data_IF_872740176798
#
_entry.id   IF_872740176798
#
_cell.length_a   1.000
_cell.length_b   1.000
_cell.length_c   1.000
_cell.angle_alpha   90.00
_cell.angle_beta   90.00
_cell.angle_gamma   90.00
#
_symmetry.space_group_name_H-M   'P 1'
#
loop_
_entity.id
_entity.type
_entity.pdbx_description
1 polymer ?
#
# COMPACT_ATOMS: atom_id res chain seq x y z
N UNK A 1 -6.25 6.09 -10.85
CA UNK A 1 -5.61 7.11 -11.87
C UNK A 1 -4.36 7.47 -10.69
N UNK A 2 -2.86 7.10 -10.46
CA UNK A 2 -1.95 8.05 -9.03
C UNK A 2 -1.49 9.37 -10.20
N UNK A 3 -1.48 10.31 -9.48
CA UNK A 3 -0.54 11.62 -10.40
C UNK A 3 0.51 12.01 -9.14
N UNK A 4 1.89 12.12 -9.70
CA UNK A 4 2.74 13.15 -8.32
C UNK A 4 3.05 14.50 -10.08
N UNK A 5 2.93 14.90 -9.01
CA UNK A 5 3.92 16.83 -10.00
C UNK A 5 5.07 16.91 -8.92
N UNK A 6 6.20 17.21 -9.46
CA UNK A 6 7.09 18.29 -8.91
C UNK A 6 7.34 18.18 -7.54
N UNK A 7 7.57 16.86 -6.91
CA UNK A 7 7.48 16.17 -5.56
C UNK A 7 8.84 16.47 -5.43
N UNK A 8 8.92 17.06 -4.11
CA UNK A 8 10.70 16.99 -3.70
C UNK A 8 10.73 16.30 -1.94
N UNK A 9 11.75 15.91 -1.57
CA UNK A 9 12.10 15.31 -0.17
C UNK A 9 13.40 15.88 0.15
N UNK A 10 13.56 16.17 1.12
CA UNK A 10 14.96 16.45 2.06
C UNK A 10 14.63 16.49 3.12
N UNK A 11 15.76 15.61 4.03
CA UNK A 11 16.21 15.33 5.05
C UNK A 11 16.88 16.48 5.62
N UNK A 12 16.96 17.65 6.26
CA UNK A 12 17.67 18.33 6.72
C UNK A 12 18.78 18.90 5.20
N UNK A 13 19.85 18.71 5.02
CA UNK A 13 20.40 18.89 4.07
C UNK A 13 20.75 17.68 3.06
N UNK A 14 20.36 16.91 3.37
CA UNK A 14 20.29 15.60 2.00
C UNK A 14 18.92 15.47 1.67
N UNK A 15 19.25 16.05 0.40
CA UNK A 15 18.16 15.79 -0.75
C UNK A 15 17.86 13.67 -1.08
N UNK A 16 16.50 13.85 -0.88
CA UNK A 16 15.95 12.30 -0.93
C UNK A 16 15.78 12.51 -2.42
N UNK A 17 14.85 13.29 -3.04
CA UNK A 17 14.12 12.89 -4.67
C UNK A 17 14.02 14.57 -4.43
N UNK A 18 13.86 15.11 -5.94
CA UNK A 18 13.83 16.15 -6.31
C UNK A 18 12.83 16.17 -8.19
N UNK A 19 11.95 17.18 -7.68
CA UNK A 19 10.96 17.30 -8.90
C UNK A 19 10.16 16.25 -9.66
N UNK A 20 10.16 14.98 -8.90
CA UNK A 20 9.52 13.65 -9.31
C UNK A 20 8.06 14.02 -9.84
N UNK A 21 7.91 13.88 -11.45
CA UNK A 21 6.61 13.74 -11.87
C UNK A 21 6.46 12.88 -12.65
N UNK A 22 5.32 12.05 -12.66
CA UNK A 22 4.72 10.94 -12.81
C UNK A 22 3.03 10.66 -12.48
N UNK A 23 2.26 9.81 -14.12
CA UNK A 23 1.33 10.02 -13.62
C UNK A 23 1.31 7.86 -13.59
N UNK A 24 0.96 7.24 -12.79
CA UNK A 24 0.55 5.74 -12.66
C UNK A 24 -0.72 5.32 -13.48
N UNK A 25 -0.88 4.77 -14.17
CA UNK A 25 -2.12 4.19 -15.24
C UNK A 25 -2.39 2.78 -13.98
N UNK A 26 -3.45 2.06 -14.22
CA UNK A 26 -4.12 1.14 -13.77
C UNK A 26 -3.03 0.05 -13.97
N UNK A 27 -2.19 -0.62 -13.23
CA UNK A 27 -1.45 -1.72 -13.48
C UNK A 27 -0.56 -1.94 -12.47
N UNK A 28 0.42 -2.98 -11.80
CA UNK A 28 1.20 -3.53 -10.93
C UNK A 28 2.35 -2.71 -11.27
N UNK A 29 3.08 -2.14 -10.44
CA UNK A 29 4.49 -1.22 -10.56
C UNK A 29 5.13 -1.57 -9.19
N UNK A 30 6.50 -1.83 -9.13
CA UNK A 30 7.63 -2.29 -8.36
C UNK A 30 8.45 -1.25 -8.05
N UNK A 31 8.54 -0.68 -6.93
CA UNK A 31 9.52 0.33 -6.62
C UNK A 31 11.15 -0.85 -6.11
N UNK A 32 11.53 -1.30 -7.29
CA UNK A 32 12.78 -1.54 -7.15
C UNK A 32 14.60 -1.00 -6.81
N UNK A 33 14.55 -0.64 -6.16
CA UNK A 33 16.19 -0.29 -6.20
C UNK A 33 16.23 -0.75 -4.70
N UNK A 34 18.29 0.01 -4.58
CA UNK A 34 18.74 -0.47 -3.61
C UNK A 34 18.32 0.27 -2.36
N UNK A 35 18.69 0.09 -1.35
CA UNK A 35 18.32 0.40 0.21
C UNK A 35 18.52 1.72 0.30
N UNK A 36 17.87 2.83 1.10
CA UNK A 36 18.22 4.06 1.27
C UNK A 36 17.80 5.16 0.16
N UNK A 37 17.34 4.50 -0.86
CA UNK A 37 16.89 5.46 -2.43
C UNK A 37 15.66 6.59 -2.00
N UNK A 38 14.76 6.37 -0.94
CA UNK A 38 13.41 7.19 -0.73
C UNK A 38 12.41 6.40 -1.42
N UNK A 39 12.56 4.76 -1.40
CA UNK A 39 11.03 4.21 -1.98
C UNK A 39 10.10 4.31 -0.85
N UNK A 40 10.53 4.19 0.87
CA UNK A 40 9.51 4.33 1.72
C UNK A 40 9.28 5.98 1.76
N UNK A 41 9.78 6.77 1.31
CA UNK A 41 9.78 8.02 1.86
C UNK A 41 8.76 8.63 0.93
N UNK A 42 8.47 8.27 -0.45
CA UNK A 42 7.56 8.25 -1.35
C UNK A 42 6.45 7.56 -1.00
N UNK A 43 6.34 6.43 -1.13
CA UNK A 43 5.17 5.78 -0.38
C UNK A 43 4.20 6.34 0.72
N UNK A 44 5.54 7.13 2.15
CA UNK A 44 4.40 7.80 2.61
C UNK A 44 4.10 8.92 2.11
N UNK A 45 4.56 9.84 1.42
CA UNK A 45 4.27 10.78 0.85
C UNK A 45 2.92 10.50 0.68
N UNK A 46 2.87 9.81 -0.67
CA UNK A 46 1.69 8.93 -1.39
C UNK A 46 0.46 9.08 -0.50
N UNK A 47 0.74 8.43 0.28
CA UNK A 47 -0.22 7.61 1.70
C UNK A 47 -0.80 8.77 2.68
N UNK A 48 -0.02 10.18 2.30
CA UNK A 48 -0.76 11.16 2.60
C UNK A 48 -0.15 11.42 4.36
N UNK A 49 1.02 10.04 4.89
CA UNK A 49 1.81 9.82 5.95
C UNK A 49 2.99 11.24 6.35
N UNK A 50 3.48 11.18 4.87
CA UNK A 50 4.72 12.44 5.20
C UNK A 50 4.21 13.65 3.86
N UNK A 51 5.07 14.86 4.63
CA UNK A 51 4.73 16.07 3.60
C UNK A 51 5.80 15.90 3.07
N UNK A 52 5.27 16.38 1.41
CA UNK A 52 6.61 16.96 0.66
C UNK A 52 7.32 17.82 0.92
N UNK A 53 8.09 18.86 0.72
CA UNK A 53 8.85 19.84 0.44
C UNK A 53 7.77 20.67 -0.40
N UNK A 54 7.79 19.92 -1.67
CA UNK A 54 7.40 20.37 -2.67
C UNK A 54 6.68 19.65 -3.58
N UNK A 55 5.70 20.12 -4.37
CA UNK A 55 4.49 19.40 -5.54
C UNK A 55 3.83 18.77 -4.59
N UNK A 56 3.17 18.30 -5.52
CA UNK A 56 1.72 17.75 -5.53
C UNK A 56 1.12 16.41 -5.47
N UNK A 57 0.10 15.56 -5.01
CA UNK A 57 -0.03 13.96 -5.23
C UNK A 57 -1.38 14.11 -5.80
N UNK A 58 -2.32 13.58 -6.25
CA UNK A 58 -3.47 13.35 -6.81
C UNK A 58 -4.04 12.03 -6.78
N UNK A 59 -4.88 11.80 -5.85
CA UNK A 59 -5.31 10.38 -6.08
C UNK A 59 -7.13 10.44 -7.00
N UNK A 60 -7.25 9.36 -7.47
CA UNK A 60 -8.36 9.49 -8.50
C UNK A 60 -9.11 10.32 -8.86
N UNK A 61 -8.09 11.66 -9.24
CA UNK A 61 -8.51 13.32 -9.37
C UNK A 61 -8.69 13.89 -7.97
N UNK A 62 -8.10 13.13 -6.74
CA UNK A 62 -8.41 14.45 -5.40
C UNK A 62 -7.25 15.26 -5.30
N UNK A 63 -6.80 16.01 -5.24
CA UNK A 63 -5.60 16.27 -4.74
C UNK A 63 -5.65 16.06 -3.06
N UNK A 64 -4.48 15.41 -2.54
CA UNK A 64 -3.92 14.78 -1.52
C UNK A 64 -3.60 16.11 -0.26
N UNK A 65 -3.70 17.39 -0.67
CA UNK A 65 -3.47 18.67 0.35
C UNK A 65 -4.44 19.10 0.39
N UNK A 66 -5.66 19.19 -0.83
CA UNK A 66 -6.74 20.12 -1.24
C UNK A 66 -7.97 19.42 -0.40
N UNK A 67 -7.71 17.98 -0.91
CA UNK A 67 -8.80 17.19 -0.69
C UNK A 67 -8.95 16.46 -0.24
N UNK A 68 -8.02 15.87 1.23
CA UNK A 68 -7.59 14.50 1.60
C UNK A 68 -8.40 13.54 2.27
N UNK A 69 -9.39 14.08 2.28
CA UNK A 69 -10.54 12.93 2.66
C UNK A 69 -10.85 12.12 1.62
N UNK A 70 -11.13 12.69 0.41
CA UNK A 70 -11.69 12.17 -0.82
C UNK A 70 -10.41 11.19 -1.31
N UNK A 71 -9.16 11.73 -1.62
CA UNK A 71 -8.04 11.04 -1.67
C UNK A 71 -7.89 9.87 -1.26
N UNK A 72 -8.25 10.00 0.39
CA UNK A 72 -7.85 9.15 1.14
C UNK A 72 -9.11 7.69 0.91
N UNK A 73 -9.86 8.60 0.88
CA UNK A 73 -10.92 7.09 0.93
C UNK A 73 -10.95 6.46 -0.51
N UNK A 74 -10.14 7.23 -1.60
CA UNK A 74 -9.97 6.28 -2.64
C UNK A 74 -8.55 5.47 -2.73
N UNK A 75 -8.04 5.45 -1.49
CA UNK A 75 -6.81 4.83 -1.96
C UNK A 75 -6.65 3.73 -0.49
N UNK A 76 -5.68 3.05 -0.98
CA UNK A 76 -5.30 1.72 0.40
C UNK A 76 -4.07 1.96 1.16
N UNK A 77 -3.88 1.51 2.01
CA UNK A 77 -1.74 1.62 2.26
C UNK A 77 -1.67 0.63 3.41
N UNK A 78 -1.04 -0.13 2.83
CA UNK A 78 0.02 -1.49 3.76
C UNK A 78 1.11 -1.09 3.63
N UNK A 79 1.20 -0.61 5.39
CA UNK A 79 2.61 0.06 5.89
C UNK A 79 3.75 -1.21 6.32
N UNK A 80 5.06 -0.31 5.74
CA UNK A 80 6.00 -1.84 6.33
C UNK A 80 6.09 -2.22 7.86
N UNK A 81 5.48 -1.22 8.82
CA UNK A 81 5.55 -1.42 10.23
C UNK A 81 4.11 -1.80 10.32
N UNK A 82 3.68 -2.78 10.31
CA UNK A 82 2.22 -3.27 10.79
C UNK A 82 2.05 -3.36 12.77
N UNK A 83 2.92 -2.18 13.10
CA UNK A 83 2.48 -2.48 14.77
C UNK A 83 2.01 -1.33 14.97
N UNK A 84 0.67 -0.78 14.42
CA UNK A 84 0.35 0.74 14.93
C UNK A 84 -0.72 0.59 16.05
N UNK A 85 -1.26 -0.45 15.93
CA UNK A 85 -2.85 -1.03 16.99
C UNK A 85 -2.29 -1.73 17.82
N UNK A 86 -1.41 -1.88 18.80
CA UNK A 86 -0.68 -3.63 19.67
C UNK A 86 -2.22 -3.72 20.18
N UNK A 87 -3.29 -3.17 21.15
CA UNK A 87 -4.45 -3.70 21.86
C UNK A 87 -5.64 -4.12 20.86
N UNK A 88 -5.56 -3.61 19.53
CA UNK A 88 -6.43 -4.11 18.92
C UNK A 88 -6.40 -5.65 18.18
N UNK A 89 -7.45 -5.71 17.88
CA UNK A 89 -7.82 -6.82 17.00
C UNK A 89 -7.99 -7.14 15.84
N UNK A 90 -7.50 -7.82 14.67
CA UNK A 90 -7.51 -7.45 13.41
C UNK A 90 -8.86 -7.59 12.83
N UNK A 91 -9.92 -7.88 13.58
CA UNK A 91 -11.45 -8.00 13.08
C UNK A 91 -11.94 -6.41 12.68
N UNK A 92 -11.14 -5.82 14.69
CA UNK A 92 -11.79 -4.60 15.33
C UNK A 92 -10.92 -3.87 14.22
N UNK A 93 -9.92 -3.90 13.63
CA UNK A 93 -8.95 -2.59 12.80
C UNK A 93 -10.24 -2.77 11.37
N UNK A 94 -10.28 -4.51 10.84
CA UNK A 94 -10.91 -4.09 9.69
C UNK A 94 -12.67 -3.27 9.66
N UNK A 95 -13.35 -3.55 10.44
CA UNK A 95 -14.57 -2.83 11.09
C UNK A 95 -14.50 -1.55 11.14
N UNK A 96 -13.22 -1.33 11.17
CA UNK A 96 -12.81 0.64 11.48
C UNK A 96 -12.48 1.20 9.91
N UNK A 97 -11.41 0.39 9.28
CA UNK A 97 -11.18 0.86 8.24
C UNK A 97 -12.95 1.02 7.60
N UNK A 98 -13.31 -0.15 7.37
CA UNK A 98 -14.66 -0.10 6.97
C UNK A 98 -15.73 0.82 6.80
N UNK A 99 -15.56 1.24 8.33
CA UNK A 99 -16.47 2.17 8.66
C UNK A 99 -15.75 3.63 8.28
N UNK A 100 -14.39 3.62 8.17
CA UNK A 100 -14.08 4.97 7.98
C UNK A 100 -14.28 5.49 6.43
N UNK A 101 -14.38 4.32 5.28
CA UNK A 101 -14.94 4.50 4.40
C UNK A 101 -16.11 4.26 3.98
N UNK A 102 -16.85 3.89 4.48
CA UNK A 102 -18.63 3.92 4.44
C UNK A 102 -19.41 2.41 3.80
N UNK A 103 -18.28 1.74 4.17
CA UNK A 103 -18.95 0.32 3.31
C UNK A 103 -18.83 -0.55 4.99
N UNK A 104 -18.68 -1.83 4.65
CA UNK A 104 -18.79 -3.37 5.83
C UNK A 104 -17.52 -3.89 5.27
N UNK A 105 -17.30 -5.11 5.85
CA UNK A 105 -16.23 -5.88 6.12
C UNK A 105 -16.95 -6.98 5.01
N UNK A 106 -16.93 -6.95 3.20
CA UNK A 106 -17.19 -7.98 2.69
C UNK A 106 -16.79 -8.89 2.32
N UNK A 107 -17.52 -9.85 1.27
CA UNK A 107 -17.18 -11.05 1.37
C UNK A 107 -15.88 -11.02 0.19
N UNK A 108 -15.61 -10.32 0.01
CA UNK A 108 -14.52 -10.15 -0.72
C UNK A 108 -13.13 -9.59 -0.39
N UNK A 109 -13.41 -9.39 1.12
CA UNK A 109 -11.96 -9.61 1.88
C UNK A 109 -11.92 -10.29 3.01
N UNK A 110 -13.44 -10.84 3.01
CA UNK A 110 -13.36 -12.19 3.72
C UNK A 110 -12.67 -13.65 3.36
N UNK A 111 -12.93 -13.66 1.85
CA UNK A 111 -12.13 -14.65 0.84
C UNK A 111 -10.18 -14.02 0.67
N UNK A 112 -10.20 -12.73 0.79
CA UNK A 112 -8.64 -12.65 0.28
C UNK A 112 -8.42 -12.94 2.26
N UNK A 113 -8.53 -12.75 3.05
CA UNK A 113 -8.13 -13.60 4.04
C UNK A 113 -8.40 -14.78 4.69
N UNK A 114 -9.23 -15.52 4.17
CA UNK A 114 -9.22 -16.87 4.10
C UNK A 114 -8.04 -17.37 2.98
N UNK A 115 -8.07 -16.86 1.92
CA UNK A 115 -6.56 -17.04 0.99
C UNK A 115 -5.11 -16.86 1.47
N UNK A 116 -5.14 -16.08 2.53
CA UNK A 116 -3.97 -15.32 3.20
C UNK A 116 -3.96 -15.99 4.32
N UNK A 117 -4.79 -17.00 4.88
CA UNK A 117 -4.89 -17.94 5.91
C UNK A 117 -4.94 -17.17 7.23
N UNK A 118 -5.76 -15.67 7.51
CA UNK A 118 -5.55 -15.05 8.51
C UNK A 118 -6.77 -15.59 9.23
N UNK A 119 -7.87 -16.19 8.88
CA UNK A 119 -9.00 -15.99 9.50
C UNK A 119 -8.89 -16.29 10.84
N UNK A 120 -7.88 -17.22 11.41
CA UNK A 120 -7.45 -18.28 12.76
C UNK A 120 -6.98 -17.25 13.47
N UNK A 121 -6.81 -15.66 13.02
CA UNK A 121 -5.65 -15.25 13.72
C UNK A 121 -6.54 -13.57 13.53
N UNK A 122 -8.03 -13.62 13.28
CA UNK A 122 -8.68 -12.32 12.75
C UNK A 122 -9.13 -11.65 14.70
N UNK A 123 -8.79 -12.60 15.13
CA UNK A 123 -9.30 -12.27 16.97
C UNK A 123 -8.36 -11.94 17.87
N UNK A 124 -6.92 -12.27 17.26
CA UNK A 124 -5.85 -12.15 18.10
C UNK A 124 -5.58 -10.29 18.20
N UNK A 125 -5.17 -10.36 19.20
CA UNK A 125 -4.26 -8.28 19.04
C UNK A 125 -3.28 -8.65 18.73
N UNK A 126 -2.89 -7.33 17.79
CA UNK A 126 -1.83 -6.88 17.12
C UNK A 126 -0.37 -7.87 17.86
N UNK A 127 -0.78 -7.24 19.19
CA UNK A 127 0.96 -7.73 20.08
C UNK A 127 0.93 -9.14 20.02
N UNK A 128 -0.20 -9.83 19.95
CA UNK A 128 0.13 -11.45 20.06
C UNK A 128 0.17 -11.89 18.58
N UNK A 129 0.25 -10.96 17.54
CA UNK A 129 0.87 -11.67 15.86
C UNK A 129 1.85 -11.77 15.65
N UNK A 130 2.48 -12.24 14.70
CA UNK A 130 3.15 -12.34 14.19
C UNK A 130 3.42 -11.46 12.82
N UNK A 131 4.54 -11.11 12.68
CA UNK A 131 4.90 -9.83 11.65
C UNK A 131 4.08 -9.82 10.57
N UNK A 132 3.97 -11.07 9.99
CA UNK A 132 3.38 -11.92 8.82
C UNK A 132 2.04 -12.01 9.13
N UNK A 133 1.44 -11.98 10.26
CA UNK A 133 0.05 -12.09 10.68
C UNK A 133 -0.73 -10.68 10.35
N UNK A 134 0.27 -9.82 11.12
CA UNK A 134 -0.56 -8.51 11.40
C UNK A 134 -0.44 -7.39 9.81
N UNK A 135 0.43 -8.12 8.68
CA UNK A 135 0.42 -7.62 7.22
C UNK A 135 -0.55 -8.03 6.55
N UNK A 136 -1.38 -9.71 7.10
CA UNK A 136 -2.12 -9.99 6.50
C UNK A 136 -3.40 -9.10 6.59
N UNK A 137 -3.73 -8.38 8.01
CA UNK A 137 -4.43 -8.11 8.13
C UNK A 137 -4.59 -6.60 7.17
N UNK A 138 -3.17 -6.01 7.21
CA UNK A 138 -3.53 -4.71 6.12
C UNK A 138 -3.45 -4.95 5.02
N UNK A 139 -2.84 -6.32 4.26
CA UNK A 139 -3.67 -7.07 3.05
C UNK A 139 -4.93 -7.12 2.70
N UNK A 140 -5.62 -7.47 3.58
CA UNK A 140 -6.95 -7.98 3.63
C UNK A 140 -7.63 -6.69 3.87
N UNK A 141 -7.54 -5.69 4.76
CA UNK A 141 -8.29 -4.26 4.61
C UNK A 141 -7.66 -3.28 3.68
N UNK A 142 -6.89 -3.41 2.84
CA UNK A 142 -6.17 -3.06 1.19
C UNK A 142 -7.51 -3.47 0.27
N UNK A 143 -8.47 -4.78 0.39
CA UNK A 143 -10.25 -4.53 -0.28
C UNK A 143 -10.97 -4.05 -0.22
N UNK A 144 -10.87 -3.26 0.86
CA UNK A 144 -12.53 -2.64 1.67
C UNK A 144 -12.40 -1.08 0.45
N UNK A 145 -13.88 -0.98 0.50
CA UNK A 145 -13.95 0.02 -0.25
C UNK A 145 -13.86 0.72 -1.23
N UNK A 146 -13.31 -0.65 -2.31
CA UNK A 146 -12.79 -0.41 -4.02
C UNK A 146 -12.02 0.88 -4.01
N UNK A 147 -10.60 0.99 -3.76
CA UNK A 147 -9.75 2.10 -3.51
C UNK A 147 -9.50 1.85 -5.02
N UNK A 148 -8.83 3.09 -5.62
CA UNK A 148 -8.75 3.16 -7.04
C UNK A 148 -6.69 3.23 -7.06
N UNK A 149 -6.39 3.26 -5.96
CA UNK A 149 -4.95 3.52 -5.62
C UNK A 149 -4.82 2.25 -4.36
N UNK A 150 -3.39 1.20 -4.59
CA UNK A 150 -2.85 0.45 -3.96
C UNK A 150 -1.97 0.68 -3.52
N UNK A 151 -1.20 1.01 -2.10
CA UNK A 151 0.24 1.40 -2.00
C UNK A 151 0.91 0.20 -0.89
N UNK A 152 1.88 -0.52 -0.86
CA UNK A 152 2.36 -1.41 -0.12
C UNK A 152 3.39 -1.07 0.08
N UNK A 153 4.43 -0.88 0.94
CA UNK A 153 5.64 -1.24 1.57
C UNK A 153 6.02 -2.58 1.97
N UNK A 154 6.77 -3.36 1.46
CA UNK A 154 7.20 -4.76 1.62
C UNK A 154 6.10 -5.46 1.99
N UNK A 155 5.22 -5.35 0.88
CA UNK A 155 3.75 -6.34 1.16
C UNK A 155 4.08 -7.98 1.11
N UNK A 156 5.39 -8.27 0.73
CA UNK A 156 5.83 -9.94 0.71
C UNK A 156 6.36 -10.36 2.19
N UNK A 157 6.97 -9.12 3.04
CA UNK A 157 7.49 -8.83 4.11
C UNK A 157 7.22 -10.17 5.45
N UNK A 158 7.58 -11.31 5.51
CA UNK A 158 7.21 -12.21 6.74
C UNK A 158 5.84 -12.69 6.33
N UNK A 159 5.68 -12.93 5.11
CA UNK A 159 4.61 -13.85 4.79
C UNK A 159 5.30 -15.64 4.62
N UNK A 160 4.50 -16.44 4.45
CA UNK A 160 4.49 -17.93 4.36
C UNK A 160 4.37 -18.09 2.23
N UNK A 161 5.07 -18.97 1.98
CA UNK A 161 4.54 -19.12 0.78
C UNK A 161 2.73 -19.37 -0.08
N UNK A 162 2.20 -19.57 0.68
CA UNK A 162 0.50 -19.48 0.20
C UNK A 162 0.28 -18.53 0.53
N UNK A 163 0.98 -17.68 1.79
CA UNK A 163 0.07 -16.41 1.06
C UNK A 163 0.74 -15.16 -0.20
N UNK A 164 2.02 -15.51 -0.16
CA UNK A 164 2.60 -14.75 -0.65
C UNK A 164 2.09 -15.00 -2.64
N UNK A 165 1.93 -16.39 -2.92
CA UNK A 165 1.10 -16.54 -4.02
C UNK A 165 -0.18 -16.08 -3.85
N UNK A 166 -1.47 -15.92 -2.64
CA UNK A 166 -2.77 -15.39 -2.49
C UNK A 166 -2.26 -13.70 -2.98
N UNK A 167 -1.22 -13.14 -2.48
CA UNK A 167 -0.87 -12.05 -2.35
C UNK A 167 -0.44 -11.16 -3.95
N UNK A 168 -0.05 -12.42 -4.93
CA UNK A 168 0.53 -12.18 -5.92
C UNK A 168 -0.50 -12.31 -7.34
N UNK A 169 -1.15 -13.10 -6.96
CA UNK A 169 -2.58 -13.19 -7.26
C UNK A 169 -3.72 -12.42 -7.02
N UNK A 170 -3.67 -11.14 -6.23
CA UNK A 170 -4.25 -10.53 -5.88
C UNK A 170 -4.22 -8.56 -6.84
N UNK A 171 -2.37 -8.94 -6.39
CA UNK A 171 -2.55 -7.67 -7.29
C UNK A 171 -2.26 -7.70 -8.65
N UNK A 172 -2.64 -9.00 -9.13
CA UNK A 172 -2.90 -9.56 -10.51
C UNK A 172 -4.06 -8.76 -10.80
N UNK A 173 -5.38 -9.39 -9.96
CA UNK A 173 -6.52 -9.41 -10.07
C UNK A 173 -6.32 -7.02 -9.99
N UNK A 174 -6.21 -7.01 -8.98
CA UNK A 174 -6.65 -5.61 -8.60
C UNK A 174 -5.69 -4.64 -9.64
N UNK A 175 -4.77 -4.95 -10.25
CA UNK A 175 -4.42 -4.14 -11.35
C UNK A 175 -4.69 -4.00 -12.40
N UNK A 176 -5.79 -4.73 -13.07
CA UNK A 176 -6.73 -4.58 -14.04
C UNK A 176 -7.28 -3.75 -13.72
N UNK A 177 -7.96 -3.03 -13.30
CA UNK A 177 -8.39 -1.52 -13.00
C UNK A 177 -7.70 -0.58 -12.30
N UNK A 178 -6.98 -1.03 -10.91
CA UNK A 178 -6.85 0.07 -10.36
C UNK A 178 -5.07 0.12 -10.19
N UNK A 179 -4.39 0.98 -9.60
CA UNK A 179 -2.92 1.05 -9.82
C UNK A 179 -2.13 0.50 -8.37
N UNK A 180 -1.88 -0.52 -8.67
CA UNK A 180 -0.78 -0.97 -7.50
C UNK A 180 0.88 -0.81 -7.99
N UNK A 181 0.77 0.23 -6.53
CA UNK A 181 2.38 0.51 -6.33
C UNK A 181 2.90 0.15 -5.18
N UNK A 182 4.03 -0.30 -4.84
CA UNK A 182 4.63 -1.03 -3.59
C UNK A 182 6.19 -1.03 -3.99
N UNK A 183 6.45 -1.20 -2.95
CA UNK A 183 8.16 -1.21 -2.77
C UNK A 183 8.56 -3.02 -2.22
N UNK A 184 9.49 -3.34 -3.49
CA UNK A 184 10.15 -5.08 -2.62
C UNK A 184 10.99 -5.38 -3.64
N UNK A 185 11.64 -6.28 -2.83
CA UNK A 185 12.79 -7.05 -3.62
C UNK A 185 12.66 -8.65 -4.16
N UNK A 186 10.86 -8.66 -3.52
CA UNK A 186 10.88 -10.42 -4.19
C UNK A 186 10.54 -10.44 -5.35
N UNK A 187 11.96 -11.05 -5.94
CA UNK A 187 11.62 -11.95 -7.50
C UNK A 187 10.34 -12.42 -7.72
N UNK A 188 9.99 -12.99 -7.13
CA UNK A 188 8.98 -14.44 -7.14
C UNK A 188 7.47 -13.50 -7.24
N UNK A 189 7.19 -12.55 -5.86
CA UNK A 189 6.23 -11.96 -5.79
C UNK A 189 6.36 -10.89 -7.37
N UNK A 190 7.23 -10.32 -7.52
CA UNK A 190 7.40 -9.54 -8.96
C UNK A 190 7.11 -9.78 -10.02
N UNK A 191 7.88 -10.94 -10.38
CA UNK A 191 7.84 -11.93 -11.60
C UNK A 191 6.47 -12.56 -11.43
N UNK A 192 5.64 -12.95 -10.48
CA UNK A 192 4.25 -13.28 -10.53
C UNK A 192 2.93 -12.54 -10.62
N UNK A 193 3.15 -11.40 -10.13
CA UNK A 193 1.87 -10.45 -10.35
C UNK A 193 2.56 -9.75 -11.56
N UNK A 194 3.57 -9.76 -12.67
CA UNK A 194 3.83 -9.23 -13.52
C UNK A 194 4.29 -7.92 -13.58
N UNK A 195 4.66 -7.12 -12.13
CA UNK A 195 4.79 -6.00 -12.37
C UNK A 195 5.91 -5.17 -13.09
N UNK A 196 5.65 -4.05 -13.71
CA UNK A 196 7.13 -3.03 -14.32
C UNK A 196 7.62 -3.01 -13.11
N UNK A 197 8.78 -2.63 -13.28
CA UNK A 197 10.10 -2.00 -12.38
C UNK A 197 9.89 -0.83 -12.57
N UNK A 198 10.12 0.37 -11.87
CA UNK A 198 10.45 1.11 -11.68
C UNK A 198 11.34 2.23 -10.37
N UNK A 199 12.48 2.83 -11.17
CA UNK A 199 12.83 3.46 -10.23
C UNK A 199 12.94 4.86 -10.40
N UNK A 200 12.79 5.31 -9.15
CA UNK A 200 12.84 6.33 -8.61
C UNK A 200 13.35 7.78 -9.00
N UNK A 201 14.17 7.80 -9.85
CA UNK A 201 14.89 8.37 -10.50
C UNK A 201 14.46 8.42 -12.06
N UNK A 202 13.81 7.58 -12.60
CA UNK A 202 13.15 7.48 -13.74
C UNK A 202 11.69 8.68 -13.60
N UNK A 203 11.60 8.80 -12.20
CA UNK A 203 10.16 9.52 -12.13
C UNK A 203 10.14 11.08 -12.42
N UNK A 204 11.15 11.37 -13.37
CA UNK A 204 11.46 12.78 -13.18
C UNK A 204 10.72 13.55 -14.48
#
# INVERSE_FOLDING_TARGET
MLRIENLSKNYGDYPVFKGLTHTFQPGCVALCEEDSTGKSTLLNIIAGLLEPDTGEVWIDGHSLMKAPQQARARMAYVPDNCMLFPSQTGRELLEQIAAEKNTHVDDNALDLACRLGLEPHLDKRFEQMSTGTRRKVFLTAAALGEPAVIIADGPSNGLDTQARAALAEQFQIWSQERVVLFASYDAELLEACGAEIINIAELV
#
